data_IF_853412307700
#
_entry.id   IF_853412307700
#
_cell.length_a   1.000
_cell.length_b   1.000
_cell.length_c   1.000
_cell.angle_alpha   90.00
_cell.angle_beta   90.00
_cell.angle_gamma   90.00
#
_symmetry.space_group_name_H-M   'P 1'
#
loop_
_entity.id
_entity.type
_entity.pdbx_description
1 polymer ?
#
# COMPACT_ATOMS: atom_id res chain seq x y z
N UNK A 1 33.99 -46.06 28.14
CA UNK A 1 33.99 -45.87 26.86
C UNK A 1 33.33 -44.65 26.54
N UNK A 2 33.67 -44.36 24.83
CA UNK A 2 32.99 -42.81 24.79
C UNK A 2 32.18 -42.99 23.23
N UNK A 3 31.16 -42.15 23.61
CA UNK A 3 30.31 -42.06 22.96
C UNK A 3 30.40 -41.94 21.17
N UNK A 4 30.17 -42.76 20.33
CA UNK A 4 30.61 -42.47 19.28
C UNK A 4 29.97 -41.48 18.69
N UNK A 5 29.04 -40.76 18.79
CA UNK A 5 28.09 -39.21 18.26
C UNK A 5 28.66 -38.42 18.83
N UNK A 6 28.96 -38.26 20.18
CA UNK A 6 29.20 -36.81 20.85
C UNK A 6 30.52 -37.00 21.21
N UNK A 7 31.45 -37.75 21.68
CA UNK A 7 32.60 -38.27 22.46
C UNK A 7 32.88 -37.88 23.75
N UNK A 8 31.49 -37.98 24.53
CA UNK A 8 31.30 -37.63 25.98
C UNK A 8 31.52 -39.00 26.16
N UNK A 9 32.49 -39.05 27.51
CA UNK A 9 32.49 -40.30 28.14
C UNK A 9 31.43 -41.25 28.92
N UNK A 10 31.40 -42.43 28.66
CA UNK A 10 30.35 -43.23 29.01
C UNK A 10 30.70 -44.92 29.52
N UNK A 11 29.79 -44.64 30.67
CA UNK A 11 30.03 -46.29 31.36
C UNK A 11 29.65 -47.44 30.63
N UNK A 12 30.64 -48.10 31.08
CA UNK A 12 30.40 -49.75 29.97
C UNK A 12 28.94 -50.30 30.37
N UNK A 13 28.25 -50.10 31.09
CA UNK A 13 27.11 -50.88 31.10
C UNK A 13 25.41 -49.70 30.60
N UNK A 14 25.85 -48.48 30.38
CA UNK A 14 24.81 -47.46 29.85
C UNK A 14 24.76 -48.25 28.42
N UNK A 15 23.04 -48.09 28.12
CA UNK A 15 22.42 -48.12 27.75
C UNK A 15 22.00 -46.94 26.62
N UNK A 16 22.24 -46.50 27.13
CA UNK A 16 22.53 -44.65 26.32
C UNK A 16 23.11 -43.38 26.56
N UNK A 17 23.84 -42.79 25.89
CA UNK A 17 24.85 -41.37 26.29
C UNK A 17 23.90 -40.25 27.27
N UNK A 18 24.21 -40.35 28.44
CA UNK A 18 23.55 -39.19 28.78
C UNK A 18 23.28 -38.07 28.67
N UNK A 19 24.46 -36.96 27.38
CA UNK A 19 24.85 -36.43 26.84
C UNK A 19 23.54 -35.98 25.87
N UNK A 20 24.03 -36.69 24.62
CA UNK A 20 23.09 -36.85 23.70
C UNK A 20 22.00 -37.46 23.36
N UNK A 21 22.08 -38.76 24.07
CA UNK A 21 20.26 -39.48 24.13
C UNK A 21 21.30 -40.86 23.15
N UNK A 22 22.14 -40.59 22.05
CA UNK A 22 22.71 -41.67 21.33
C UNK A 22 22.65 -42.97 22.05
N UNK A 23 21.60 -44.49 21.28
CA UNK A 23 22.08 -45.42 22.30
C UNK A 23 23.49 -45.99 22.00
N UNK A 24 23.81 -46.90 23.07
CA UNK A 24 25.66 -47.46 22.85
C UNK A 24 24.90 -48.97 22.45
N UNK A 25 25.60 -49.80 21.87
CA UNK A 25 25.92 -51.41 21.71
C UNK A 25 26.73 -51.88 22.34
N UNK A 26 26.47 -52.54 23.35
CA UNK A 26 27.32 -53.37 23.62
C UNK A 26 27.47 -54.77 23.16
N UNK A 27 28.59 -55.31 22.39
CA UNK A 27 28.71 -56.44 21.96
C UNK A 27 29.18 -57.29 22.97
N UNK A 28 28.09 -58.50 23.61
CA UNK A 28 28.58 -59.50 23.82
C UNK A 28 29.10 -60.74 23.28
N UNK A 29 30.18 -61.18 23.86
CA UNK A 29 31.19 -62.35 22.89
C UNK A 29 30.72 -63.67 23.70
N UNK A 30 30.16 -64.63 23.21
CA UNK A 30 29.36 -65.96 23.45
C UNK A 30 30.68 -67.11 24.22
N UNK A 31 30.29 -67.57 25.26
CA UNK A 31 30.98 -68.90 25.81
C UNK A 31 30.18 -69.65 25.87
N UNK A 32 30.30 -70.76 25.39
CA UNK A 32 29.71 -72.43 26.02
C UNK A 32 29.21 -73.01 27.65
N UNK A 33 28.19 -73.43 27.51
CA UNK A 33 27.55 -74.93 28.24
C UNK A 33 28.72 -75.94 28.15
N UNK A 34 29.17 -77.02 28.83
CA UNK A 34 27.88 -77.83 29.61
C UNK A 34 27.87 -78.71 30.95
N UNK A 35 26.45 -79.03 31.66
CA UNK A 35 26.85 -80.61 32.04
C UNK A 35 25.63 -80.62 33.05
N UNK A 36 24.57 -81.92 32.76
CA UNK A 36 23.23 -82.35 33.17
C UNK A 36 24.08 -83.18 34.69
N UNK A 37 23.13 -82.86 35.95
CA UNK A 37 22.53 -84.03 36.59
C UNK A 37 21.17 -83.64 37.15
N UNK A 38 20.55 -84.68 37.64
CA UNK A 38 19.37 -85.16 37.90
C UNK A 38 18.98 -84.94 39.63
N UNK A 39 17.84 -84.64 39.76
CA UNK A 39 17.04 -85.29 41.10
C UNK A 39 16.16 -83.82 41.77
N UNK A 40 14.78 -84.57 41.69
CA UNK A 40 13.26 -84.21 42.19
C UNK A 40 13.22 -83.99 43.97
N UNK A 41 12.03 -83.65 44.28
CA UNK A 41 11.38 -82.41 44.07
C UNK A 41 11.04 -81.43 45.07
N UNK A 42 11.06 -79.98 45.68
CA UNK A 42 10.66 -79.64 46.47
C UNK A 42 9.66 -77.65 45.94
N UNK A 43 8.85 -77.62 46.60
CA UNK A 43 7.74 -76.69 46.29
C UNK A 43 7.52 -75.62 45.42
N UNK A 44 6.34 -75.41 45.06
CA UNK A 44 5.97 -74.51 44.37
C UNK A 44 6.29 -73.03 45.62
N UNK A 45 6.71 -71.79 45.14
CA UNK A 45 6.44 -70.90 46.08
C UNK A 45 6.10 -69.88 44.57
N UNK A 46 5.16 -69.74 44.34
CA UNK A 46 4.71 -68.52 43.58
C UNK A 46 5.03 -67.47 44.15
N UNK A 47 5.94 -66.79 44.01
CA UNK A 47 6.17 -65.21 44.41
C UNK A 47 4.91 -64.36 44.02
N UNK A 48 3.97 -64.29 45.05
CA UNK A 48 2.52 -63.16 44.58
C UNK A 48 3.18 -62.08 44.80
N UNK A 49 3.15 -61.44 43.66
CA UNK A 49 3.06 -59.94 43.95
C UNK A 49 2.79 -59.97 45.07
N UNK A 50 3.72 -58.69 45.88
CA UNK A 50 3.13 -58.11 46.97
C UNK A 50 1.90 -57.48 46.32
N UNK A 51 0.37 -57.87 46.83
CA UNK A 51 -0.75 -57.22 46.36
C UNK A 51 -0.48 -55.66 47.39
N UNK A 52 -0.73 -54.30 46.80
CA UNK A 52 -0.69 -53.53 47.83
C UNK A 52 -2.33 -53.65 48.52
N UNK A 53 -2.08 -52.76 49.44
CA UNK A 53 -2.77 -52.85 50.63
C UNK A 53 -4.37 -52.14 50.29
N UNK A 54 -5.63 -52.22 50.53
CA UNK A 54 -6.82 -52.15 50.05
C UNK A 54 -7.11 -50.34 49.87
N UNK A 55 -6.48 -50.44 51.15
CA UNK A 55 -6.33 -48.65 50.98
C UNK A 55 -5.22 -47.87 49.92
N UNK A 56 -4.05 -48.55 49.38
CA UNK A 56 -3.56 -47.82 48.74
C UNK A 56 -4.36 -48.23 47.31
N UNK A 57 -4.24 -49.51 46.97
CA UNK A 57 -5.84 -49.64 45.81
C UNK A 57 -6.10 -48.69 45.84
N UNK A 58 -7.02 -48.28 46.61
CA UNK A 58 -8.49 -47.32 46.15
C UNK A 58 -7.68 -46.04 46.45
N UNK A 59 -6.91 -45.86 46.41
CA UNK A 59 -5.99 -44.25 46.28
C UNK A 59 -5.32 -44.33 45.07
N UNK A 60 -4.68 -45.55 44.59
CA UNK A 60 -4.37 -45.77 43.16
C UNK A 60 -5.68 -45.48 42.19
N UNK A 61 -6.59 -46.44 42.77
CA UNK A 61 -7.73 -46.09 41.88
C UNK A 61 -8.24 -45.07 41.69
N UNK A 62 -8.30 -44.20 42.47
CA UNK A 62 -8.70 -42.58 42.71
C UNK A 62 -8.31 -41.97 41.83
N UNK A 63 -6.81 -41.96 41.86
CA UNK A 63 -5.59 -41.26 40.65
C UNK A 63 -5.88 -41.64 39.70
N UNK A 64 -5.90 -42.94 39.39
CA UNK A 64 -5.93 -43.19 37.79
C UNK A 64 -7.30 -42.74 37.63
N UNK A 65 -8.30 -42.63 37.95
CA UNK A 65 -9.67 -42.31 37.57
C UNK A 65 -9.79 -40.39 37.71
N UNK A 66 -8.97 -39.71 38.58
CA UNK A 66 -8.91 -38.47 38.15
C UNK A 66 -8.26 -37.96 36.81
N UNK A 67 -7.04 -38.75 36.38
CA UNK A 67 -5.94 -38.96 35.55
C UNK A 67 -6.72 -39.01 34.10
N UNK A 68 -7.80 -39.74 34.29
CA UNK A 68 -9.04 -40.51 33.22
C UNK A 68 -9.33 -39.40 32.60
N UNK A 69 -10.16 -38.86 33.70
CA UNK A 69 -11.02 -37.37 33.67
C UNK A 69 -10.03 -36.73 32.74
N UNK A 70 -8.94 -35.98 33.76
CA UNK A 70 -8.36 -34.93 33.06
C UNK A 70 -7.60 -35.58 31.65
N UNK A 71 -7.35 -36.56 30.82
CA UNK A 71 -6.72 -37.25 30.05
C UNK A 71 -8.23 -36.78 29.21
N UNK A 72 -9.40 -37.41 29.08
CA UNK A 72 -10.82 -37.16 28.21
C UNK A 72 -10.96 -35.33 28.46
N UNK A 73 -10.35 -35.01 29.54
CA UNK A 73 -11.42 -33.50 29.26
C UNK A 73 -9.90 -32.62 28.28
N UNK A 74 -8.83 -33.15 28.33
CA UNK A 74 -7.89 -32.73 27.25
C UNK A 74 -8.21 -33.69 26.08
N UNK A 75 -8.00 -34.23 25.75
CA UNK A 75 -8.81 -34.94 24.58
C UNK A 75 -10.29 -33.95 23.98
N UNK A 76 -11.00 -33.81 24.82
CA UNK A 76 -12.37 -33.48 24.64
C UNK A 76 -12.09 -31.42 23.84
N UNK A 77 -11.63 -31.10 24.95
CA UNK A 77 -10.89 -29.94 24.48
C UNK A 77 -10.06 -29.47 23.51
N UNK A 78 -9.10 -30.61 23.40
CA UNK A 78 -7.46 -30.46 22.13
C UNK A 78 -8.81 -30.93 20.92
N UNK A 79 -9.50 -32.01 20.76
CA UNK A 79 -9.84 -31.64 19.54
C UNK A 79 -11.27 -30.66 19.17
N UNK A 80 -11.87 -30.03 20.41
CA UNK A 80 -12.56 -28.80 19.96
C UNK A 80 -11.77 -27.67 19.48
N UNK A 81 -10.74 -27.49 20.06
CA UNK A 81 -9.84 -26.44 18.98
C UNK A 81 -8.81 -26.57 18.26
N UNK A 82 -9.10 -28.08 17.75
CA UNK A 82 -8.60 -28.39 16.56
C UNK A 82 -9.50 -28.96 15.53
N UNK A 83 -10.22 -28.06 15.56
CA UNK A 83 -11.42 -28.68 14.30
C UNK A 83 -11.55 -27.61 13.26
N UNK A 84 -11.74 -28.08 11.82
CA UNK A 84 -12.39 -26.78 11.09
C UNK A 84 -12.93 -25.50 11.41
N UNK A 85 -13.66 -25.66 12.07
CA UNK A 85 -14.49 -24.64 13.15
C UNK A 85 -13.86 -23.64 13.80
N UNK A 86 -13.24 -24.49 14.09
CA UNK A 86 -12.41 -23.63 15.36
C UNK A 86 -11.01 -22.65 14.29
N UNK A 87 -10.76 -22.99 13.10
CA UNK A 87 -9.70 -22.46 12.68
C UNK A 87 -10.66 -20.96 11.79
N UNK A 88 -11.75 -21.21 11.59
CA UNK A 88 -12.38 -20.45 10.92
C UNK A 88 -13.06 -19.36 12.03
N UNK A 89 -13.23 -19.71 13.04
CA UNK A 89 -13.81 -18.63 14.18
C UNK A 89 -12.38 -17.91 15.04
N UNK A 90 -11.05 -18.36 14.43
CA UNK A 90 -10.05 -18.08 14.68
C UNK A 90 -9.41 -16.42 13.65
N UNK A 91 -9.69 -16.79 12.28
CA UNK A 91 -9.98 -15.85 11.59
C UNK A 91 -10.62 -14.81 11.76
N UNK A 92 -12.25 -15.00 12.03
CA UNK A 92 -13.30 -13.86 12.45
C UNK A 92 -13.12 -13.58 13.60
N UNK A 93 -11.84 -13.87 14.89
CA UNK A 93 -11.61 -13.49 15.95
C UNK A 93 -10.28 -12.35 15.25
N UNK A 94 -9.37 -12.44 14.59
CA UNK A 94 -8.33 -12.27 14.12
C UNK A 94 -8.52 -10.79 13.39
N UNK A 95 -9.57 -10.84 12.93
CA UNK A 95 -10.59 -10.10 11.80
C UNK A 95 -10.36 -9.12 12.90
N UNK A 96 -11.73 -9.25 13.49
CA UNK A 96 -12.51 -8.43 14.55
C UNK A 96 -11.57 -7.74 15.27
N UNK A 97 -10.09 -8.34 15.52
CA UNK A 97 -9.40 -7.83 16.37
C UNK A 97 -8.32 -7.04 16.05
N UNK A 98 -8.61 -6.59 14.44
CA UNK A 98 -7.32 -5.65 14.05
C UNK A 98 -6.39 -5.70 13.56
N UNK A 99 -6.12 -7.51 13.45
CA UNK A 99 -4.82 -8.51 12.58
C UNK A 99 -4.41 -7.77 11.47
N UNK A 100 -4.48 -6.88 11.08
CA UNK A 100 -4.75 -7.18 9.27
C UNK A 100 -3.45 -7.55 8.96
N UNK A 101 -2.33 -7.53 8.70
CA UNK A 101 -0.62 -8.59 9.06
C UNK A 101 -1.65 -9.70 8.60
N UNK A 102 -2.24 -10.54 9.00
CA UNK A 102 -2.39 -12.07 9.32
C UNK A 102 -3.80 -12.28 8.36
N UNK A 103 -4.68 -11.20 8.03
CA UNK A 103 -6.05 -11.67 7.22
C UNK A 103 -5.21 -11.15 5.92
N UNK A 104 -4.22 -10.13 5.56
CA UNK A 104 -3.66 -10.23 4.59
C UNK A 104 -2.95 -11.25 4.12
N UNK A 105 -2.44 -11.96 4.40
CA UNK A 105 -1.91 -13.47 3.85
C UNK A 105 -2.18 -14.18 3.82
N UNK A 106 -4.07 -14.42 3.43
CA UNK A 106 -4.93 -15.23 3.62
C UNK A 106 -5.45 -14.50 2.11
N UNK A 107 -5.46 -13.29 1.41
CA UNK A 107 -5.74 -13.06 0.26
C UNK A 107 -4.75 -13.68 -0.26
N UNK A 108 -4.91 -13.68 -2.11
CA UNK A 108 -4.05 -13.84 -3.26
C UNK A 108 -4.05 -12.66 -4.08
N UNK A 109 -4.21 -11.48 -3.49
CA UNK A 109 -3.65 -10.30 -4.44
C UNK A 109 -2.24 -10.39 -5.25
N UNK A 110 -2.53 -9.73 -6.46
CA UNK A 110 -1.58 -9.24 -7.31
C UNK A 110 -1.08 -8.25 -6.90
N UNK A 111 0.19 -8.42 -6.51
CA UNK A 111 1.03 -7.49 -5.36
C UNK A 111 1.58 -5.86 -6.75
N UNK A 112 1.34 -4.72 -6.09
CA UNK A 112 2.02 -3.59 -6.80
C UNK A 112 2.21 -2.60 -5.60
N UNK A 113 2.19 -1.45 -5.94
CA UNK A 113 2.99 0.19 -5.17
C UNK A 113 1.90 0.06 -4.18
N UNK A 114 0.63 -0.21 -4.78
CA UNK A 114 -0.34 0.30 -3.27
C UNK A 114 -1.04 -1.11 -3.01
N UNK A 115 -1.13 -1.80 -3.35
CA UNK A 115 -1.54 -3.75 -3.08
C UNK A 115 -0.68 -3.96 -2.68
N UNK A 116 -0.32 -3.94 -1.75
CA UNK A 116 0.90 -4.64 -0.42
C UNK A 116 0.37 -4.86 0.99
N UNK A 117 0.89 -5.77 1.91
CA UNK A 117 0.69 -5.94 2.91
C UNK A 117 0.44 -4.07 3.99
N UNK A 118 1.42 -3.91 3.99
CA UNK A 118 1.63 -2.41 4.55
C UNK A 118 0.62 -1.72 4.36
N UNK A 119 0.63 -1.23 2.73
CA UNK A 119 -0.94 -0.47 2.32
C UNK A 119 -2.48 -1.14 2.58
N UNK A 120 -2.45 -2.05 2.67
CA UNK A 120 -3.52 -3.33 3.41
C UNK A 120 -3.66 -2.29 4.66
N UNK A 121 -2.75 -2.40 5.86
CA UNK A 121 -2.86 -2.32 6.96
C UNK A 121 -2.94 -1.19 7.18
N UNK A 122 -2.75 -0.45 6.62
CA UNK A 122 -2.99 1.54 6.69
C UNK A 122 -4.13 1.42 6.21
N UNK A 123 -4.96 1.27 4.98
CA UNK A 123 -6.28 1.49 4.54
C UNK A 123 -7.47 0.87 5.40
N UNK A 124 -7.12 -0.06 6.31
CA UNK A 124 -7.64 -0.91 7.13
C UNK A 124 -8.26 0.12 8.55
N UNK A 125 -7.20 0.44 9.00
CA UNK A 125 -6.60 1.06 10.12
C UNK A 125 -7.56 2.44 9.94
N UNK A 126 -7.42 3.37 8.65
CA UNK A 126 -7.81 4.79 8.57
C UNK A 126 -9.20 4.71 7.93
N UNK A 127 -10.20 3.47 7.57
CA UNK A 127 -11.43 3.28 7.01
C UNK A 127 -12.35 2.49 8.24
N UNK A 128 -13.41 2.40 8.25
CA UNK A 128 -14.42 1.76 9.09
C UNK A 128 -14.61 0.54 8.37
N UNK A 129 -13.96 0.08 9.33
CA UNK A 129 -14.05 -1.31 9.50
C UNK A 129 -15.59 -2.01 9.52
N UNK A 130 -16.31 -2.95 8.99
CA UNK A 130 -17.74 -3.50 9.64
C UNK A 130 -16.67 -5.04 10.35
N UNK A 131 -17.32 -5.08 11.73
CA UNK A 131 -17.05 -6.73 11.98
C UNK A 131 -17.93 -7.80 11.19
N UNK A 132 -17.03 -8.74 11.19
CA UNK A 132 -17.43 -10.54 10.73
C UNK A 132 -18.49 -11.28 11.97
N UNK A 133 -19.38 -11.52 11.43
CA UNK A 133 -20.65 -12.49 11.94
C UNK A 133 -19.50 -13.86 12.22
N UNK A 134 -20.09 -14.58 13.21
CA UNK A 134 -19.85 -16.32 13.51
C UNK A 134 -20.08 -16.75 12.52
N UNK A 135 -19.11 -17.59 11.89
CA UNK A 135 -18.82 -18.17 10.35
C UNK A 135 -19.84 -19.75 10.66
N UNK A 136 -20.41 -19.54 9.16
CA UNK A 136 -21.61 -21.05 9.27
C UNK A 136 -20.58 -21.40 8.02
N UNK A 137 -21.00 -22.99 8.12
CA UNK A 137 -20.70 -23.94 6.74
C UNK A 137 -20.47 -25.16 7.48
N UNK A 138 -19.64 -26.37 7.05
CA UNK A 138 -18.74 -27.42 7.18
C UNK A 138 -18.04 -27.85 6.21
N UNK A 139 -17.92 -29.17 5.87
CA UNK A 139 -17.38 -29.84 4.84
C UNK A 139 -18.33 -30.20 3.61
N UNK A 140 -17.74 -29.63 2.87
CA UNK A 140 -18.44 -29.72 1.17
C UNK A 140 -18.10 -31.07 0.55
N UNK A 141 -19.29 -31.58 0.30
CA UNK A 141 -18.98 -33.05 -0.51
C UNK A 141 -18.81 -33.46 -1.98
N UNK A 142 -19.41 -32.20 -2.68
CA UNK A 142 -20.11 -32.15 -4.30
C UNK A 142 -19.81 -30.49 -4.33
N UNK A 143 -19.05 -30.90 -6.08
CA UNK A 143 -18.56 -29.31 -6.61
C UNK A 143 -17.22 -28.95 -6.61
N UNK A 144 -16.65 -27.87 -7.12
CA UNK A 144 -15.16 -27.72 -7.57
C UNK A 144 -14.25 -27.45 -6.12
N UNK A 145 -15.04 -27.24 -5.18
CA UNK A 145 -14.62 -27.71 -3.60
C UNK A 145 -14.94 -29.16 -2.66
N UNK A 146 -15.38 -30.04 -3.75
CA UNK A 146 -15.23 -31.13 -2.93
C UNK A 146 -13.90 -31.82 -2.47
N UNK A 147 -13.93 -31.73 -1.09
CA UNK A 147 -13.13 -32.75 0.14
C UNK A 147 -12.75 -31.38 0.93
N UNK A 148 -13.27 -30.11 0.74
CA UNK A 148 -12.65 -29.05 1.49
C UNK A 148 -13.48 -28.51 2.94
N UNK A 149 -13.17 -27.70 3.63
CA UNK A 149 -14.27 -27.43 4.43
C UNK A 149 -13.87 -25.65 3.95
N UNK A 150 -15.31 -25.45 3.82
CA UNK A 150 -15.52 -24.29 3.49
C UNK A 150 -16.71 -23.30 4.50
N UNK A 151 -16.38 -22.10 4.88
CA UNK A 151 -17.11 -21.27 5.75
C UNK A 151 -18.04 -20.73 5.32
N UNK A 152 -18.16 -19.62 5.85
CA UNK A 152 -19.41 -18.25 5.25
C UNK A 152 -19.51 -17.24 6.70
N UNK A 153 -18.78 -16.13 6.67
CA UNK A 153 -19.29 -14.95 7.68
C UNK A 153 -19.47 -13.49 6.55
N UNK A 154 -20.62 -13.01 7.65
CA UNK A 154 -21.61 -12.00 7.10
C UNK A 154 -20.52 -10.63 7.49
N UNK A 155 -20.37 -9.92 7.02
CA UNK A 155 -19.75 -8.62 6.53
C UNK A 155 -20.44 -7.39 6.72
N UNK A 156 -21.83 -7.23 7.51
CA UNK A 156 -22.83 -6.55 6.55
C UNK A 156 -23.40 -7.48 5.90
N UNK A 157 -23.61 -6.64 4.74
CA UNK A 157 -24.61 -7.35 3.26
C UNK A 157 -23.69 -8.34 2.76
N UNK A 158 -22.56 -8.19 2.89
CA UNK A 158 -21.24 -8.78 2.03
C UNK A 158 -21.07 -10.30 2.69
N UNK A 159 -20.55 -10.99 1.88
CA UNK A 159 -20.23 -12.61 2.65
C UNK A 159 -18.78 -12.85 1.98
N UNK A 160 -17.91 -13.18 2.78
CA UNK A 160 -16.31 -13.66 2.81
C UNK A 160 -16.64 -15.10 3.38
N UNK A 161 -16.18 -16.16 2.11
CA UNK A 161 -16.07 -16.78 2.21
C UNK A 161 -14.33 -17.83 2.64
N UNK A 162 -14.32 -18.49 3.53
CA UNK A 162 -13.28 -19.03 4.13
C UNK A 162 -12.79 -20.52 4.17
N UNK A 163 -11.76 -20.60 3.21
CA UNK A 163 -11.12 -22.06 2.88
C UNK A 163 -10.30 -22.43 4.25
N UNK A 164 -10.70 -23.84 4.75
CA UNK A 164 -9.95 -24.27 5.65
C UNK A 164 -9.40 -25.83 5.29
N UNK A 165 -8.03 -25.87 5.26
CA UNK A 165 -7.32 -27.44 5.21
C UNK A 165 -7.09 -28.40 6.38
N UNK A 166 -6.65 -28.90 6.06
CA UNK A 166 -5.78 -30.22 7.51
C UNK A 166 -4.46 -29.63 6.99
N UNK A 167 -3.82 -29.51 8.20
CA UNK A 167 -2.86 -28.99 8.02
C UNK A 167 -1.31 -30.04 8.22
N UNK A 168 -0.21 -30.19 7.67
CA UNK A 168 0.14 -31.80 7.85
C UNK A 168 1.00 -31.58 9.07
N UNK A 169 1.01 -30.53 9.91
CA UNK A 169 1.39 -30.26 11.59
C UNK A 169 0.71 -30.88 12.54
N UNK A 170 0.60 -31.50 13.73
CA UNK A 170 -0.42 -31.64 14.16
C UNK A 170 -0.28 -30.57 15.83
N UNK A 171 -1.37 -30.25 16.40
CA UNK A 171 -0.90 -29.48 17.42
C UNK A 171 -1.00 -30.77 18.75
N UNK A 172 0.10 -30.16 19.65
CA UNK A 172 0.02 -30.73 20.89
C UNK A 172 0.87 -32.34 20.29
N UNK A 173 1.09 -32.58 19.00
CA UNK A 173 1.60 -33.91 18.81
C UNK A 173 0.58 -34.70 18.60
N UNK A 174 -0.68 -34.77 18.98
CA UNK A 174 -2.34 -35.73 18.78
C UNK A 174 -3.03 -35.19 17.89
N UNK A 175 -3.77 -33.61 17.95
CA UNK A 175 -4.58 -33.26 17.33
C UNK A 175 -4.45 -32.96 15.72
N UNK A 176 -5.39 -33.09 15.12
CA UNK A 176 -5.84 -32.43 13.90
C UNK A 176 -5.15 -31.02 13.55
N UNK A 177 -4.57 -30.29 13.18
CA UNK A 177 -4.08 -28.93 12.90
C UNK A 177 -4.88 -28.71 11.75
N UNK A 178 -5.92 -27.36 11.94
CA UNK A 178 -6.52 -27.16 10.75
C UNK A 178 -6.14 -25.68 10.53
N UNK A 179 -5.90 -25.37 9.20
CA UNK A 179 -5.56 -23.80 9.20
C UNK A 179 -6.33 -23.30 7.85
N UNK A 180 -7.05 -21.75 7.82
CA UNK A 180 -7.43 -21.13 7.06
C UNK A 180 -6.60 -21.26 5.85
N UNK A 181 -6.81 -21.73 4.34
CA UNK A 181 -5.71 -21.56 3.51
C UNK A 181 -5.91 -20.33 2.47
N UNK A 182 -7.38 -19.86 2.22
CA UNK A 182 -7.35 -18.40 1.71
C UNK A 182 -8.83 -17.69 2.17
N UNK A 183 -8.95 -17.03 1.67
CA UNK A 183 -10.46 -16.42 1.98
C UNK A 183 -10.77 -15.65 0.41
N UNK A 184 -11.74 -15.51 -0.02
CA UNK A 184 -12.82 -14.65 -0.80
C UNK A 184 -13.43 -13.38 -0.51
N UNK A 185 -13.19 -12.32 -0.47
CA UNK A 185 -14.07 -11.31 -0.02
C UNK A 185 -14.00 -10.60 -1.32
N UNK A 186 -15.88 -10.27 -2.14
CA UNK A 186 -16.19 -9.37 -2.65
C UNK A 186 -16.02 -8.46 -2.27
N UNK A 187 -16.22 -8.00 -0.90
CA UNK A 187 -16.51 -6.21 -0.65
C UNK A 187 -14.72 -6.04 -0.75
N UNK A 188 -13.51 -6.92 -0.33
CA UNK A 188 -12.28 -6.35 -0.24
C UNK A 188 -12.04 -5.57 -1.86
N UNK A 189 -12.50 -4.58 -2.72
CA UNK A 189 -12.13 -3.85 -3.74
C UNK A 189 -10.99 -2.88 -4.18
N UNK A 190 -10.36 -3.16 -5.11
CA UNK A 190 -9.14 -2.58 -5.61
C UNK A 190 -9.82 -1.04 -6.34
N UNK A 191 -9.42 -0.24 -6.28
CA UNK A 191 -9.99 0.84 -6.91
C UNK A 191 -9.16 1.39 -8.29
N UNK A 192 -8.71 2.27 -8.95
CA UNK A 192 -7.97 2.73 -9.91
C UNK A 192 -8.34 4.19 -9.62
N UNK A 193 -7.22 4.46 -9.41
CA UNK A 193 -7.24 6.47 -8.70
C UNK A 193 -6.05 7.03 -9.47
N UNK A 194 -6.39 8.80 -10.13
CA UNK A 194 -5.81 9.43 -10.48
C UNK A 194 -5.12 10.07 -9.64
N UNK A 195 -3.90 10.01 -9.68
CA UNK A 195 -2.72 10.81 -9.32
C UNK A 195 -1.94 11.85 -10.09
N UNK A 196 -1.54 12.88 -9.62
CA UNK A 196 -0.36 13.92 -10.12
C UNK A 196 0.70 13.65 -10.24
N UNK A 197 1.89 13.93 -11.13
CA UNK A 197 2.97 13.98 -10.81
C UNK A 197 3.28 15.43 -10.89
N UNK A 198 4.55 16.05 -10.15
CA UNK A 198 5.39 17.51 -10.00
C UNK A 198 6.60 17.43 -10.54
N UNK A 199 7.48 17.55 -11.07
CA UNK A 199 9.01 17.46 -10.68
C UNK A 199 9.26 18.56 -9.60
N UNK A 200 9.94 17.70 -8.76
CA UNK A 200 10.88 17.94 -7.50
C UNK A 200 9.83 17.63 -6.56
N UNK A 201 8.52 17.41 -6.63
CA UNK A 201 7.34 16.21 -5.16
C UNK A 201 7.56 15.01 -5.42
N UNK A 202 7.87 14.35 -4.20
CA UNK A 202 7.25 13.11 -4.16
C UNK A 202 5.91 12.98 -3.27
N UNK A 203 4.84 12.43 -4.06
CA UNK A 203 3.80 11.75 -3.12
C UNK A 203 3.65 10.29 -2.85
N UNK A 204 3.40 10.77 -1.46
CA UNK A 204 3.17 9.60 -0.78
C UNK A 204 1.80 9.43 -0.74
N UNK A 205 0.94 8.16 -0.73
CA UNK A 205 -0.57 7.70 0.23
C UNK A 205 0.11 6.45 1.05
N UNK A 206 -0.66 7.19 2.06
CA UNK A 206 -0.46 6.13 3.48
C UNK A 206 1.06 6.11 3.79
N UNK A 207 2.26 7.01 3.43
CA UNK A 207 3.26 6.94 3.11
C UNK A 207 4.07 6.05 2.81
N UNK A 208 3.32 5.35 1.47
CA UNK A 208 4.26 4.96 0.74
C UNK A 208 4.85 5.68 -0.40
N UNK A 209 6.13 5.51 -0.85
CA UNK A 209 5.65 6.47 -2.31
C UNK A 209 5.22 6.18 -3.37
N UNK A 210 4.44 7.01 -4.01
CA UNK A 210 3.91 6.76 -5.46
C UNK A 210 5.00 6.57 -6.20
N UNK A 211 5.26 5.41 -7.25
CA UNK A 211 5.59 5.09 -8.15
C UNK A 211 4.91 5.99 -9.66
N UNK A 212 5.88 6.60 -9.93
CA UNK A 212 5.33 7.36 -11.37
C UNK A 212 6.00 6.59 -12.61
N UNK A 213 4.50 5.98 -13.64
CA UNK A 213 4.95 5.04 -14.82
C UNK A 213 5.97 5.99 -15.98
N UNK A 214 6.53 5.07 -16.15
CA UNK A 214 7.99 5.48 -17.09
C UNK A 214 7.44 6.46 -18.32
N UNK A 215 6.27 5.85 -18.88
CA UNK A 215 5.78 6.51 -19.82
C UNK A 215 5.07 7.52 -19.90
N UNK A 216 4.58 8.43 -18.59
CA UNK A 216 3.47 9.32 -18.30
C UNK A 216 3.72 10.79 -19.06
N UNK A 217 3.59 11.10 -20.37
CA UNK A 217 3.61 11.99 -20.61
C UNK A 217 2.79 13.43 -20.43
N UNK A 218 1.81 13.14 -19.12
CA UNK A 218 0.91 14.46 -18.36
C UNK A 218 1.21 14.78 -17.14
N UNK A 219 0.92 15.42 -16.46
CA UNK A 219 0.86 15.77 -15.03
C UNK A 219 0.00 14.85 -14.10
N UNK A 220 -0.67 14.19 -14.68
CA UNK A 220 -1.53 12.72 -14.13
C UNK A 220 -1.13 11.48 -14.68
N UNK A 221 -1.79 10.27 -13.70
CA UNK A 221 -1.35 8.70 -14.04
C UNK A 221 -2.45 8.56 -13.07
N UNK A 222 -2.80 6.87 -13.64
CA UNK A 222 -3.67 6.55 -12.88
C UNK A 222 -3.00 5.60 -12.28
N UNK A 223 -3.10 4.94 -11.06
CA UNK A 223 -2.92 3.69 -10.13
C UNK A 223 -3.40 2.76 -9.13
N UNK A 224 -3.71 1.54 -8.79
CA UNK A 224 -4.47 0.98 -8.25
C UNK A 224 -4.36 0.88 -6.84
N UNK A 225 -5.25 0.80 -5.86
CA UNK A 225 -5.15 1.03 -4.30
C UNK A 225 -6.10 0.73 -3.80
N UNK A 226 -6.12 -0.26 -2.90
CA UNK A 226 -7.22 -1.05 -2.20
C UNK A 226 -8.59 0.28 -1.78
N UNK A 227 -9.68 -0.56 -1.34
CA UNK A 227 -10.71 0.42 -1.17
C UNK A 227 -10.95 0.89 0.11
N UNK A 228 -10.77 2.46 0.21
CA UNK A 228 -10.79 2.99 1.76
C UNK A 228 -10.40 4.11 1.69
N UNK A 229 -10.34 4.98 2.87
CA UNK A 229 -9.66 6.07 3.66
C UNK A 229 -8.51 6.00 3.16
N UNK A 230 -7.77 6.76 2.77
CA UNK A 230 -6.19 7.17 2.70
C UNK A 230 -5.75 9.08 2.61
N UNK A 231 -4.61 8.74 3.15
CA UNK A 231 -3.71 9.65 3.68
C UNK A 231 -2.86 10.21 2.76
N UNK A 232 -3.31 11.45 1.43
CA UNK A 232 -1.65 11.69 0.68
C UNK A 232 -1.04 13.02 1.43
N UNK A 233 0.08 12.75 1.17
CA UNK A 233 1.38 13.91 1.67
C UNK A 233 2.57 14.02 0.42
N UNK A 234 2.79 15.19 1.02
CA UNK A 234 4.09 14.85 0.04
C UNK A 234 5.27 15.66 0.74
N UNK A 235 6.45 15.42 -0.04
CA UNK A 235 7.99 15.46 0.47
C UNK A 235 8.39 16.68 -0.97
N UNK A 236 9.03 17.57 -0.47
CA UNK A 236 9.70 18.61 -1.54
C UNK A 236 8.16 19.47 -1.56
N UNK A 237 7.63 19.76 -1.49
CA UNK A 237 6.08 20.54 -2.03
C UNK A 237 6.49 22.09 -0.64
N UNK A 238 7.23 22.02 0.27
CA UNK A 238 7.24 22.83 1.35
C UNK A 238 6.68 24.16 0.90
N UNK A 239 5.59 24.97 1.47
CA UNK A 239 4.71 25.93 1.46
C UNK A 239 4.38 26.12 -0.37
N UNK A 240 4.14 25.01 -1.11
CA UNK A 240 3.18 24.74 -2.22
C UNK A 240 1.56 24.67 -2.17
N UNK A 241 1.51 23.87 -1.16
CA UNK A 241 -0.03 23.33 -0.91
C UNK A 241 -0.34 24.24 0.47
N UNK A 242 -1.75 24.29 0.60
CA UNK A 242 -2.17 25.07 1.62
C UNK A 242 -2.45 24.04 2.99
N UNK A 243 -1.88 22.52 2.74
CA UNK A 243 -2.13 21.55 3.39
C UNK A 243 -0.65 20.89 3.58
N UNK A 244 0.22 20.16 4.53
CA UNK A 244 0.58 19.37 4.48
C UNK A 244 -0.05 17.73 3.92
N UNK A 245 -0.84 17.24 4.01
CA UNK A 245 -1.35 16.14 3.93
C UNK A 245 -2.89 16.38 3.52
N UNK A 246 -3.69 15.46 3.08
CA UNK A 246 -5.04 15.46 2.91
C UNK A 246 -5.83 14.08 2.79
N UNK A 247 -7.12 14.02 3.45
CA UNK A 247 -7.31 12.21 3.24
C UNK A 247 -8.79 12.12 1.94
N UNK A 248 -8.90 10.87 1.50
CA UNK A 248 -9.81 11.12 0.57
C UNK A 248 -10.12 9.45 0.34
N UNK A 249 -11.44 9.68 -0.08
CA UNK A 249 -11.91 7.70 0.08
C UNK A 249 -11.88 7.68 -1.38
N UNK A 250 -11.53 6.31 -1.81
CA UNK A 250 -11.70 5.71 -3.05
C UNK A 250 -12.92 5.22 -3.70
N UNK A 251 -13.48 5.31 -4.48
CA UNK A 251 -14.27 5.01 -5.58
C UNK A 251 -15.58 6.37 -5.05
N UNK A 252 -15.23 7.29 -4.39
CA UNK A 252 -15.75 8.36 -3.98
C UNK A 252 -15.59 9.03 -4.39
N UNK A 253 -13.99 9.84 -4.49
CA UNK A 253 -13.21 11.33 -4.04
C UNK A 253 -12.26 11.51 -5.35
N UNK A 254 -12.15 12.18 -6.01
CA UNK A 254 -10.89 12.20 -6.73
C UNK A 254 -10.23 13.24 -6.08
N UNK A 255 -8.62 12.62 -4.97
CA UNK A 255 -7.42 13.38 -4.67
C UNK A 255 -7.08 14.40 -5.09
N UNK A 256 -7.14 14.44 -6.37
CA UNK A 256 -6.56 16.13 -7.43
C UNK A 256 -7.53 17.44 -6.99
N UNK A 257 -8.93 16.93 -6.74
CA UNK A 257 -9.43 18.44 -6.40
C UNK A 257 -9.30 18.45 -4.98
N UNK A 258 -9.14 17.94 -4.19
CA UNK A 258 -8.92 18.18 -2.67
C UNK A 258 -7.98 19.10 -1.91
N UNK A 259 -6.43 18.92 -3.14
CA UNK A 259 -5.97 19.69 -2.71
C UNK A 259 -5.47 21.11 -3.48
N UNK A 260 -5.15 21.97 -2.48
CA UNK A 260 -5.11 23.28 -3.27
C UNK A 260 -3.72 24.08 -2.85
N UNK A 261 -3.37 25.10 -3.83
CA UNK A 261 -1.97 25.59 -3.48
C UNK A 261 -2.11 26.76 -2.74
N UNK A 262 -1.36 27.04 -1.72
CA UNK A 262 -1.08 28.03 -1.04
C UNK A 262 -1.63 28.93 -1.64
N UNK A 263 -2.00 30.29 -0.67
CA UNK A 263 -1.86 31.84 -1.41
C UNK A 263 -0.29 31.72 -1.50
N UNK A 264 1.18 32.03 -0.78
CA UNK A 264 2.22 31.84 -1.08
C UNK A 264 2.50 31.59 -2.44
N UNK A 265 2.15 30.51 -3.30
CA UNK A 265 2.41 29.69 -3.93
C UNK A 265 1.49 30.55 -5.06
N UNK A 266 0.44 30.73 -4.62
CA UNK A 266 -0.48 31.53 -5.70
C UNK A 266 0.42 33.18 -5.96
N UNK A 267 0.43 33.86 -4.91
CA UNK A 267 1.39 34.86 -5.13
C UNK A 267 2.89 34.96 -5.96
N UNK A 268 3.47 34.08 -5.60
CA UNK A 268 4.75 33.49 -6.23
C UNK A 268 4.42 32.85 -8.17
N UNK A 269 3.27 32.58 -7.89
CA UNK A 269 3.33 32.29 -9.27
C UNK A 269 2.59 33.18 -10.37
N UNK A 270 2.14 34.06 -9.93
CA UNK A 270 1.70 35.31 -10.64
C UNK A 270 3.20 36.26 -10.97
N UNK A 271 3.62 36.78 -9.58
CA UNK A 271 5.09 37.20 -9.89
C UNK A 271 5.71 37.11 -10.44
N UNK A 272 5.89 35.82 -11.14
CA UNK A 272 6.97 35.09 -11.95
C UNK A 272 6.12 35.34 -13.10
N UNK A 273 4.71 34.98 -13.31
CA UNK A 273 4.47 35.40 -15.02
C UNK A 273 4.30 37.01 -15.23
N UNK A 274 4.53 38.04 -14.16
CA UNK A 274 4.77 39.43 -14.54
C UNK A 274 5.83 39.71 -15.08
N UNK A 275 6.85 38.55 -14.56
CA UNK A 275 8.35 38.95 -15.26
C UNK A 275 8.69 38.09 -16.32
N UNK A 276 7.62 37.42 -16.78
CA UNK A 276 7.78 36.44 -18.40
C UNK A 276 7.35 37.43 -19.27
N UNK A 277 6.28 38.51 -18.71
CA UNK A 277 5.44 39.37 -19.79
C UNK A 277 6.46 40.14 -20.68
N UNK A 278 7.58 41.11 -19.91
CA UNK A 278 8.15 41.71 -21.01
C UNK A 278 9.12 40.92 -21.94
N UNK A 279 9.62 39.83 -21.82
CA UNK A 279 10.27 39.32 -23.11
C UNK A 279 8.61 38.30 -24.45
N UNK A 280 7.91 38.03 -23.45
CA UNK A 280 6.64 37.53 -24.20
C UNK A 280 6.11 38.66 -24.79
N UNK A 281 5.75 40.02 -24.94
CA UNK A 281 5.28 41.06 -25.31
C UNK A 281 6.52 41.66 -26.65
N UNK A 282 7.62 41.11 -25.83
CA UNK A 282 8.79 42.03 -27.37
C UNK A 282 8.91 41.05 -28.32
N UNK A 283 8.54 39.45 -27.88
CA UNK A 283 8.94 38.47 -28.94
C UNK A 283 7.92 38.74 -29.92
N UNK A 284 6.37 38.98 -29.46
CA UNK A 284 4.97 39.38 -30.64
C UNK A 284 5.14 40.44 -30.76
N UNK A 285 6.11 41.29 -30.42
CA UNK A 285 6.06 42.90 -31.32
C UNK A 285 6.62 42.69 -32.11
N UNK A 286 8.11 42.13 -31.91
CA UNK A 286 9.20 41.88 -32.80
C UNK A 286 9.41 40.62 -33.89
N UNK A 287 8.07 40.22 -34.12
CA UNK A 287 8.02 38.60 -34.57
C UNK A 287 9.29 37.61 -34.49
N UNK A 288 9.94 37.64 -33.16
CA UNK A 288 10.55 36.79 -32.63
C UNK A 288 10.22 35.28 -32.79
N UNK A 289 9.38 35.29 -33.26
CA UNK A 289 8.69 33.64 -32.98
C UNK A 289 8.45 33.29 -31.19
N UNK A 290 8.82 32.34 -31.11
CA UNK A 290 9.37 32.00 -29.26
C UNK A 290 10.51 31.47 -29.31
N UNK A 291 11.45 32.23 -30.11
CA UNK A 291 12.93 31.61 -29.27
C UNK A 291 13.51 32.32 -28.34
N UNK A 292 13.75 31.94 -27.26
CA UNK A 292 14.57 32.58 -26.15
C UNK A 292 13.04 32.34 -24.99
N UNK A 293 11.91 31.95 -25.66
CA UNK A 293 10.81 31.94 -24.43
C UNK A 293 10.64 30.33 -24.37
N UNK A 294 11.45 29.39 -24.58
CA UNK A 294 11.00 27.97 -24.29
C UNK A 294 11.38 28.19 -22.54
N UNK A 295 12.21 28.77 -21.91
CA UNK A 295 12.66 28.35 -20.50
C UNK A 295 11.24 29.01 -19.66
N UNK A 296 10.64 29.72 -20.13
CA UNK A 296 8.95 30.14 -19.76
C UNK A 296 7.82 29.17 -19.54
N UNK A 297 8.00 28.13 -20.31
CA UNK A 297 7.13 27.11 -20.63
C UNK A 297 7.27 25.68 -19.91
N UNK A 298 6.32 25.16 -20.12
CA UNK A 298 6.26 23.72 -19.40
C UNK A 298 7.18 22.50 -20.77
N UNK A 299 7.13 22.90 -21.66
CA UNK A 299 8.11 22.14 -23.09
C UNK A 299 7.88 23.22 -24.26
N UNK A 300 9.17 23.07 -25.33
CA UNK A 300 8.89 24.00 -26.80
C UNK A 300 7.67 23.68 -26.97
N UNK A 301 7.19 22.67 -27.11
CA UNK A 301 5.95 22.74 -27.79
C UNK A 301 4.75 23.31 -27.27
N UNK A 302 5.33 23.77 -26.27
CA UNK A 302 4.07 24.35 -25.49
C UNK A 302 4.29 25.87 -25.55
N UNK A 303 5.81 26.46 -25.73
CA UNK A 303 6.47 27.65 -25.91
C UNK A 303 5.75 27.93 -27.78
N UNK A 304 6.02 27.13 -28.75
CA UNK A 304 5.50 27.12 -29.69
C UNK A 304 3.97 27.63 -29.98
N UNK A 305 3.37 26.44 -29.33
CA UNK A 305 1.40 26.26 -29.27
C UNK A 305 1.15 28.06 -28.43
N UNK A 306 1.99 28.27 -27.17
CA UNK A 306 1.35 29.65 -26.82
C UNK A 306 2.15 30.62 -26.29
N UNK A 307 3.66 30.80 -27.34
CA UNK A 307 4.54 31.46 -26.62
C UNK A 307 4.40 33.57 -26.41
N UNK A 308 3.41 33.46 -27.28
CA UNK A 308 2.90 34.58 -27.77
C UNK A 308 1.24 34.90 -27.07
N UNK A 309 0.89 34.33 -26.85
CA UNK A 309 -0.71 34.33 -27.08
C UNK A 309 -1.34 35.62 -25.72
N UNK A 310 0.07 35.54 -24.64
CA UNK A 310 -0.74 36.31 -24.02
C UNK A 310 -0.91 37.91 -24.63
N UNK A 311 -0.12 38.50 -25.66
CA UNK A 311 -0.41 39.68 -26.15
C UNK A 311 -1.47 39.43 -27.08
N UNK A 312 -2.36 39.72 -26.84
CA UNK A 312 -3.84 39.41 -27.60
C UNK A 312 -4.34 40.16 -28.91
N UNK A 313 -3.95 41.53 -28.75
CA UNK A 313 -4.05 42.34 -30.05
C UNK A 313 -3.03 43.29 -30.05
N UNK A 314 -2.87 42.93 -31.47
CA UNK A 314 -1.25 43.96 -31.66
C UNK A 314 -1.75 43.71 -33.61
N UNK A 315 -1.80 45.37 -34.09
CA UNK A 315 -2.08 45.46 -35.43
C UNK A 315 -0.82 45.34 -36.22
N UNK A 316 0.26 45.89 -35.46
CA UNK A 316 1.99 45.97 -36.72
C UNK A 316 2.51 45.48 -36.08
N UNK A 317 3.70 44.83 -36.30
CA UNK A 317 4.46 44.09 -35.54
C UNK A 317 5.60 43.84 -36.93
N UNK A 318 6.50 43.40 -36.14
CA UNK A 318 7.87 43.57 -37.25
C UNK A 318 9.33 44.11 -36.57
N UNK A 319 10.26 43.17 -37.13
CA UNK A 319 11.66 43.23 -36.71
C UNK A 319 12.86 44.50 -36.27
N UNK A 320 11.75 45.76 -37.02
CA UNK A 320 11.86 47.06 -37.36
C UNK A 320 11.64 47.57 -35.84
N UNK A 321 10.18 47.22 -35.18
CA UNK A 321 9.52 47.79 -33.76
C UNK A 321 10.67 48.12 -32.98
N UNK A 322 10.66 49.54 -32.45
CA UNK A 322 10.97 50.13 -31.43
C UNK A 322 11.04 50.58 -30.23
N UNK A 323 11.40 51.30 -29.19
CA UNK A 323 11.14 52.21 -28.08
C UNK A 323 9.74 51.46 -27.17
N UNK A 324 10.55 49.77 -27.16
CA UNK A 324 9.51 49.32 -26.70
C UNK A 324 9.15 49.79 -25.03
N UNK A 325 8.11 50.27 -24.43
CA UNK A 325 7.76 50.77 -23.06
C UNK A 325 8.13 49.87 -22.09
N UNK A 326 7.66 49.52 -21.15
CA UNK A 326 7.48 48.81 -19.80
C UNK A 326 6.34 48.23 -20.13
N UNK A 327 6.05 47.11 -19.63
CA UNK A 327 4.34 46.11 -19.74
C UNK A 327 3.67 47.03 -18.24
N UNK A 328 2.77 47.40 -18.57
CA UNK A 328 1.85 48.50 -17.45
C UNK A 328 0.58 46.91 -17.55
N UNK A 329 0.46 46.84 -16.46
CA UNK A 329 -0.48 45.89 -16.05
C UNK A 329 -1.31 46.40 -14.87
N UNK A 330 -2.62 46.11 -15.21
CA UNK A 330 -3.72 46.70 -14.81
C UNK A 330 -4.28 45.31 -13.39
N UNK A 331 -3.73 44.06 -13.92
CA UNK A 331 -4.36 43.12 -13.63
C UNK A 331 -2.91 41.99 -13.51
N UNK A 332 -2.75 40.96 -12.39
CA UNK A 332 -2.01 40.02 -12.76
C UNK A 332 -1.92 39.13 -11.18
N UNK A 333 -2.80 38.38 -10.99
CA UNK A 333 -2.70 37.80 -9.79
C UNK A 333 -3.72 36.58 -10.35
N UNK A 334 -3.42 35.32 -9.05
CA UNK A 334 -3.74 33.90 -9.16
C UNK A 334 -5.55 34.28 -9.15
N UNK A 335 -6.22 33.43 -9.65
CA UNK A 335 -7.96 33.76 -9.59
C UNK A 335 -7.74 32.21 -9.57
N UNK A 336 -9.31 31.34 -8.42
CA UNK A 336 -9.72 30.75 -7.93
C UNK A 336 -10.56 29.92 -9.88
N UNK A 337 -10.29 28.45 -10.15
CA UNK A 337 -10.86 27.76 -11.35
C UNK A 337 -12.10 27.98 -10.85
N UNK A 338 -12.80 28.50 -11.95
CA UNK A 338 -14.44 28.59 -12.21
C UNK A 338 -14.88 26.83 -12.87
N UNK A 339 -14.02 26.29 -13.14
CA UNK A 339 -14.65 24.96 -13.51
C UNK A 339 -14.79 24.05 -12.30
N UNK A 340 -15.25 22.74 -11.85
CA UNK A 340 -15.22 21.65 -10.40
C UNK A 340 -14.65 20.88 -11.54
N UNK A 341 -13.84 20.66 -12.54
CA UNK A 341 -12.85 20.04 -13.39
C UNK A 341 -11.46 20.29 -13.22
N UNK A 342 -11.62 21.59 -12.11
CA UNK A 342 -10.24 22.44 -12.27
C UNK A 342 -9.38 21.17 -11.15
N UNK A 343 -8.37 21.17 -11.27
CA UNK A 343 -7.51 20.35 -10.49
C UNK A 343 -6.12 20.56 -10.30
N UNK A 344 -5.23 20.83 -8.96
CA UNK A 344 -4.42 20.99 -8.84
C UNK A 344 -2.87 20.90 -10.19
N UNK A 345 -3.10 19.29 -10.57
CA UNK A 345 -2.53 18.99 -11.45
C UNK A 345 -2.81 20.02 -12.78
N UNK A 346 -3.66 20.72 -13.18
CA UNK A 346 -3.77 21.81 -13.95
C UNK A 346 -2.82 23.03 -13.89
N UNK A 347 -2.38 23.75 -12.11
CA UNK A 347 -1.62 24.83 -12.18
C UNK A 347 -2.10 25.39 -10.84
N UNK A 348 -1.30 26.59 -11.69
CA UNK A 348 -2.47 27.76 -10.80
C UNK A 348 -2.66 28.57 -12.04
N UNK A 349 -3.96 29.20 -11.87
CA UNK A 349 -4.44 30.33 -12.94
C UNK A 349 -4.13 31.33 -12.46
N UNK A 350 -3.51 31.98 -13.60
CA UNK A 350 -3.17 33.76 -12.82
C UNK A 350 -3.51 34.24 -14.43
N UNK A 351 -4.58 34.75 -14.31
CA UNK A 351 -4.86 36.22 -15.01
C UNK A 351 -4.21 37.70 -15.49
N UNK A 352 -4.51 37.68 -16.05
CA UNK A 352 -3.14 38.93 -16.55
C UNK A 352 -3.81 39.72 -17.43
N UNK A 353 -3.80 41.26 -17.29
CA UNK A 353 -4.44 42.08 -18.27
C UNK A 353 -3.40 43.34 -17.85
N UNK A 354 -3.51 44.13 -19.31
CA UNK A 354 -2.83 45.42 -19.17
C UNK A 354 -2.30 45.85 -20.64
N UNK A 355 -0.83 46.18 -20.81
CA UNK A 355 -1.01 47.24 -22.21
C UNK A 355 1.20 46.93 -22.09
N UNK A 356 1.19 47.21 -23.51
CA UNK A 356 2.74 47.91 -23.51
C UNK A 356 2.83 48.50 -25.01
N UNK A 357 3.20 49.30 -25.06
CA UNK A 357 3.52 50.80 -25.84
C UNK A 357 4.59 50.30 -26.64
N UNK A 358 4.98 50.40 -28.00
CA UNK A 358 6.01 50.51 -28.94
C UNK A 358 5.77 51.92 -29.98
N UNK A 359 7.25 51.63 -31.25
CA UNK A 359 6.81 52.28 -32.25
C UNK A 359 6.83 50.98 -33.29
N UNK A 360 6.20 51.15 -34.10
CA UNK A 360 6.54 50.52 -35.64
C UNK A 360 6.43 51.28 -36.70
N UNK A 361 7.38 50.81 -37.85
CA UNK A 361 7.56 51.56 -39.09
C UNK A 361 6.51 51.77 -39.79
N UNK A 362 6.15 52.55 -40.17
CA UNK A 362 4.93 52.63 -41.27
C UNK A 362 5.31 52.36 -42.79
N UNK A 363 5.06 51.56 -43.79
CA UNK A 363 5.16 51.03 -44.73
C UNK A 363 5.40 52.21 -45.90
N UNK A 364 4.25 52.89 -46.05
CA UNK A 364 3.85 53.89 -46.57
C UNK A 364 4.88 55.08 -46.91
N UNK A 365 5.08 55.68 -45.70
CA UNK A 365 5.31 56.68 -45.06
C UNK A 365 6.87 56.75 -44.61
N UNK A 366 7.46 55.58 -44.04
CA UNK A 366 8.57 55.27 -43.56
C UNK A 366 8.67 55.51 -42.17
N UNK A 367 8.38 56.49 -41.49
CA UNK A 367 8.00 57.38 -40.13
C UNK A 367 8.09 56.13 -39.29
N UNK A 368 8.13 56.54 -37.80
CA UNK A 368 7.80 55.85 -36.49
C UNK A 368 6.63 56.28 -35.88
N UNK A 369 5.30 55.51 -36.23
CA UNK A 369 4.07 55.89 -35.44
C UNK A 369 4.32 54.88 -34.45
N UNK A 370 3.39 55.29 -32.63
CA UNK A 370 3.34 54.97 -31.72
C UNK A 370 1.68 53.81 -31.93
N UNK A 371 1.87 52.66 -31.29
CA UNK A 371 1.17 51.55 -31.46
C UNK A 371 1.13 51.37 -30.00
N UNK A 372 0.07 50.21 -29.57
CA UNK A 372 0.09 49.45 -28.14
C UNK A 372 -0.19 48.21 -28.35
N UNK A 373 0.49 46.93 -27.87
CA UNK A 373 -0.09 45.92 -27.54
C UNK A 373 -0.80 45.29 -26.52
N UNK A 374 -1.75 44.81 -26.37
CA UNK A 374 -2.81 44.45 -25.40
C UNK A 374 -2.65 43.36 -24.88
N UNK A 375 -2.29 43.25 -23.68
CA UNK A 375 -2.10 41.74 -22.98
C UNK A 375 -3.35 41.32 -22.13
N UNK A 376 -4.06 40.38 -22.68
CA UNK A 376 -5.60 39.75 -21.90
C UNK A 376 -5.49 38.45 -21.82
N UNK A 377 -5.63 37.86 -21.02
CA UNK A 377 -5.84 36.40 -20.26
C UNK A 377 -6.10 35.11 -20.13
N UNK A 378 -5.25 34.43 -19.30
CA UNK A 378 -5.10 33.18 -18.17
C UNK A 378 -4.06 32.34 -18.40
N UNK A 379 -2.99 32.10 -17.58
CA UNK A 379 -1.83 31.63 -18.03
C UNK A 379 -1.82 30.74 -16.57
N UNK A 380 -1.89 28.95 -16.93
CA UNK A 380 -1.91 28.32 -16.13
C UNK A 380 -0.59 27.94 -16.13
N UNK A 381 0.19 28.51 -14.38
CA UNK A 381 1.41 28.69 -13.89
C UNK A 381 1.20 26.89 -13.50
N UNK A 382 2.29 26.29 -13.69
CA UNK A 382 2.86 25.41 -12.70
C UNK A 382 4.49 25.05 -12.15
N UNK A 383 4.93 24.66 -10.92
CA UNK A 383 6.40 24.47 -10.18
C UNK A 383 6.85 23.21 -10.75
N UNK A 384 7.98 23.58 -11.82
CA UNK A 384 8.87 22.56 -12.34
C UNK A 384 9.91 22.36 -11.64
N UNK A 385 10.65 21.70 -10.97
CA UNK A 385 12.16 21.43 -10.56
C UNK A 385 12.50 22.98 -9.68
N UNK A 386 11.40 23.58 -9.09
CA UNK A 386 11.40 24.79 -8.04
C UNK A 386 10.92 26.01 -9.33
N UNK A 387 11.15 25.99 -9.92
CA UNK A 387 10.99 26.80 -11.30
C UNK A 387 9.22 27.00 -10.94
N UNK A 388 8.01 28.29 -11.23
CA UNK A 388 7.18 28.44 -11.89
C UNK A 388 7.04 28.82 -13.63
N UNK A 389 6.61 28.02 -14.33
CA UNK A 389 6.37 27.90 -15.88
C UNK A 389 4.89 27.92 -16.21
N UNK A 390 5.13 28.37 -17.56
CA UNK A 390 3.51 28.34 -18.10
C UNK A 390 3.35 27.05 -19.11
N UNK A 391 1.95 26.55 -18.35
CA UNK A 391 1.56 25.59 -19.42
C UNK A 391 0.77 25.51 -20.13
N UNK A 392 0.13 26.55 -20.27
CA UNK A 392 -0.76 26.54 -21.30
C UNK A 392 -1.73 28.01 -20.66
N UNK A 393 -2.03 28.88 -22.05
CA UNK A 393 -2.56 29.98 -22.29
C UNK A 393 -3.64 30.16 -22.54
N UNK A 394 -5.13 30.64 -22.16
CA UNK A 394 -6.42 31.04 -22.61
C UNK A 394 -6.54 32.61 -22.43
N UNK A 395 -7.53 32.72 -23.60
CA UNK A 395 -8.05 34.09 -23.91
C UNK A 395 -9.50 34.28 -23.07
N UNK A 396 -10.16 33.29 -22.49
CA UNK A 396 -11.34 33.43 -21.38
C UNK A 396 -11.25 33.04 -20.17
N UNK A 397 -11.42 33.98 -19.58
CA UNK A 397 -12.32 33.53 -18.45
C UNK A 397 -13.13 32.80 -18.41
N UNK A 398 -13.11 31.43 -17.97
CA UNK A 398 -14.01 30.49 -17.88
C UNK A 398 -14.43 30.73 -16.51
#
# INVERSE_FOLDING_TARGET
MFCPNCGSEVKDDDLFCGECGAKIEHTEVPESEPVKKEAAPQSESVRTAAGFSDKVKKIIIAEIAVLVVLIAAFFYLGNKKSSPESAANQFVKDYNSQRWSKIYDLYNFEEDTFINQEAYEQTMEQSETKTLSAPTGGYTEYGTYAGQYIYQTKKGSDTITIHVAKSAKKNFLFFDKYEVTSITDTSATIKTVKLFTMPGVTVKVDGIAAKVPENTSGNTYYTRMFEGTHKITFHGADGLFDQTSYTFKTGEENPLSKIKYSDSAKAEAAKELKNYLPKITEAKIRNLGNSGLTSYFTSDQKANSYGTSLCRYIYYYGQDAKALGNVKLTKCQAVDATSSYYTVADGIPVAVQGTRDYKYKNGWTGSYEKQTCTINGVAKMLKKNGKWVIDSVSYYYY
#
